data_IF_005847548749
#
_entry.id   IF_005847548749
#
_cell.length_a   1.000
_cell.length_b   1.000
_cell.length_c   1.000
_cell.angle_alpha   90.00
_cell.angle_beta   90.00
_cell.angle_gamma   90.00
#
_symmetry.space_group_name_H-M   'P 1'
#
loop_
_entity.id
_entity.type
_entity.pdbx_description
1 polymer ?
#
# COMPACT_ATOMS: atom_id res chain seq x y z
N UNK A 1 -14.30 -26.01 -7.46
CA UNK A 1 -13.91 -24.53 -6.11
C UNK A 1 -14.03 -23.35 -7.00
N UNK A 2 -15.01 -22.34 -6.69
CA UNK A 2 -15.16 -21.36 -7.39
C UNK A 2 -14.00 -20.63 -7.54
N UNK A 3 -13.45 -19.53 -8.47
CA UNK A 3 -12.58 -18.95 -8.90
C UNK A 3 -12.96 -16.97 -8.24
N UNK A 4 -12.23 -16.33 -7.35
CA UNK A 4 -12.38 -15.26 -6.82
C UNK A 4 -12.13 -14.15 -7.83
N UNK A 5 -12.56 -13.12 -8.59
CA UNK A 5 -11.66 -12.20 -8.94
C UNK A 5 -11.57 -10.69 -8.55
N UNK A 6 -10.81 -10.32 -8.36
CA UNK A 6 -10.46 -8.99 -7.44
C UNK A 6 -10.15 -7.78 -8.88
N UNK A 7 -10.66 -6.91 -8.53
CA UNK A 7 -10.80 -5.56 -8.80
C UNK A 7 -9.62 -4.16 -8.13
N UNK A 8 -8.44 -4.34 -8.60
CA UNK A 8 -7.56 -3.42 -7.86
C UNK A 8 -6.74 -2.20 -8.71
N UNK A 9 -7.15 -1.21 -7.72
CA UNK A 9 -6.20 0.13 -8.41
C UNK A 9 -5.69 0.49 -7.56
N UNK A 10 -4.34 1.28 -8.25
CA UNK A 10 -3.34 2.22 -7.27
C UNK A 10 -3.85 3.36 -6.58
N UNK A 11 -3.17 4.38 -6.70
CA UNK A 11 -3.70 5.68 -5.79
C UNK A 11 -4.69 5.87 -6.17
N UNK A 12 -5.53 6.47 -5.49
CA UNK A 12 -6.93 7.03 -5.54
C UNK A 12 -7.42 8.48 -4.19
N UNK A 13 -7.23 9.61 -5.22
CA UNK A 13 -7.87 10.66 -4.61
C UNK A 13 -8.93 11.14 -5.11
N UNK A 14 -9.87 11.44 -4.17
CA UNK A 14 -11.40 12.11 -4.41
C UNK A 14 -11.29 13.93 -3.87
N UNK A 15 -11.19 14.84 -4.37
CA UNK A 15 -11.37 16.29 -4.58
C UNK A 15 -11.86 16.91 -5.14
N UNK A 16 -13.18 16.26 -5.67
CA UNK A 16 -13.59 17.10 -6.72
C UNK A 16 -15.60 16.81 -6.66
N UNK A 17 -16.26 17.71 -6.60
CA UNK A 17 -17.60 18.14 -6.63
C UNK A 17 -17.94 17.18 -7.06
N UNK A 18 -18.22 16.62 -8.61
CA UNK A 18 -18.55 15.30 -8.67
C UNK A 18 -17.69 14.07 -8.78
N UNK A 19 -17.81 13.76 -7.29
CA UNK A 19 -16.91 12.46 -6.79
C UNK A 19 -17.55 11.09 -7.28
N UNK A 20 -18.87 10.64 -7.60
CA UNK A 20 -19.58 10.19 -7.86
C UNK A 20 -18.96 9.74 -9.40
N UNK A 21 -18.97 10.57 -10.58
CA UNK A 21 -18.86 10.63 -12.06
C UNK A 21 -17.53 9.19 -12.13
N UNK A 22 -16.21 9.49 -11.41
CA UNK A 22 -15.12 8.55 -11.99
C UNK A 22 -15.65 7.34 -11.62
N UNK A 23 -16.51 6.89 -10.54
CA UNK A 23 -17.03 5.44 -9.93
C UNK A 23 -17.75 4.92 -10.98
N UNK A 24 -18.45 6.16 -11.63
CA UNK A 24 -19.70 5.65 -12.62
C UNK A 24 -19.17 4.73 -13.76
N UNK A 25 -18.22 5.53 -14.14
CA UNK A 25 -17.39 5.16 -15.20
C UNK A 25 -16.33 3.80 -15.49
N UNK A 26 -16.54 3.60 -13.56
CA UNK A 26 -15.45 2.05 -13.53
C UNK A 26 -16.69 0.99 -13.11
N UNK A 27 -17.83 1.50 -12.94
CA UNK A 27 -18.59 0.78 -11.87
C UNK A 27 -19.04 -0.73 -12.78
N UNK A 28 -18.73 -0.61 -14.11
CA UNK A 28 -19.01 -1.84 -14.75
C UNK A 28 -18.01 -3.20 -14.75
N UNK A 29 -16.81 -2.32 -14.86
CA UNK A 29 -15.36 -3.60 -14.69
C UNK A 29 -15.73 -3.65 -12.95
N UNK A 30 -15.77 -2.65 -11.99
CA UNK A 30 -15.80 -2.66 -10.43
C UNK A 30 -17.23 -4.26 -10.44
N UNK A 31 -18.38 -3.71 -10.98
CA UNK A 31 -19.19 -4.99 -10.68
C UNK A 31 -19.08 -6.52 -11.30
N UNK A 32 -18.01 -6.32 -12.33
CA UNK A 32 -17.38 -8.00 -12.70
C UNK A 32 -16.76 -8.49 -12.06
N UNK A 33 -15.78 -8.30 -10.73
CA UNK A 33 -14.92 -8.54 -9.56
C UNK A 33 -15.98 -8.83 -8.47
N UNK A 34 -15.31 -9.53 -7.58
CA UNK A 34 -16.26 -10.28 -6.69
C UNK A 34 -15.88 -9.09 -5.07
N UNK A 35 -14.54 -8.79 -5.30
CA UNK A 35 -14.30 -7.28 -4.54
C UNK A 35 -13.91 -6.45 -5.23
N UNK A 36 -13.81 -5.34 -4.67
CA UNK A 36 -13.28 -3.65 -5.21
C UNK A 36 -12.63 -3.52 -4.19
N UNK A 37 -10.82 -3.02 -4.42
CA UNK A 37 -10.14 -2.62 -3.58
C UNK A 37 -9.47 -1.67 -4.48
N UNK A 38 -8.82 -0.80 -3.42
CA UNK A 38 -8.16 0.74 -3.68
C UNK A 38 -7.41 1.07 -2.89
N UNK A 39 -5.72 1.86 -3.21
CA UNK A 39 -4.99 2.52 -2.18
C UNK A 39 -5.74 4.44 -2.04
N UNK A 40 -6.43 4.61 -1.01
CA UNK A 40 -6.88 5.36 -0.89
C UNK A 40 -6.14 6.48 -0.15
N UNK A 41 -5.28 7.47 -1.13
CA UNK A 41 -4.37 8.36 -0.72
C UNK A 41 -4.65 8.85 0.50
N UNK A 42 -5.67 9.94 0.84
CA UNK A 42 -5.55 11.58 1.22
C UNK A 42 -6.78 11.08 2.59
N UNK A 43 -6.02 11.85 3.62
CA UNK A 43 -7.30 11.70 4.84
C UNK A 43 -8.75 12.22 4.24
N UNK A 44 -9.78 11.53 5.17
CA UNK A 44 -11.07 12.19 5.02
C UNK A 44 -11.45 13.05 5.83
N UNK A 45 -11.57 14.15 6.14
CA UNK A 45 -11.68 15.01 7.21
C UNK A 45 -12.04 16.48 6.59
N UNK A 46 -12.50 17.36 7.69
CA UNK A 46 -12.79 18.87 7.08
C UNK A 46 -12.25 19.49 7.90
N UNK A 47 -11.33 18.67 8.99
CA UNK A 47 -10.87 18.69 10.16
C UNK A 47 -9.22 18.85 10.45
N UNK A 48 -8.60 18.88 11.56
CA UNK A 48 -7.17 19.17 11.36
C UNK A 48 -6.33 20.44 10.83
N UNK A 49 -5.32 20.47 11.35
CA UNK A 49 -4.08 21.32 10.23
C UNK A 49 -2.92 21.23 9.52
N UNK A 50 -2.48 21.59 8.25
CA UNK A 50 -1.68 20.99 7.56
C UNK A 50 -0.32 20.99 8.39
N UNK A 51 0.27 20.07 8.57
CA UNK A 51 1.95 19.67 9.28
C UNK A 51 2.40 20.53 8.67
N UNK A 52 3.59 20.86 9.77
CA UNK A 52 5.28 21.32 9.07
C UNK A 52 5.70 20.57 7.87
N UNK A 53 5.68 21.57 6.73
CA UNK A 53 6.82 20.33 5.87
C UNK A 53 6.20 19.80 4.64
N UNK A 54 4.84 19.61 4.69
CA UNK A 54 3.61 19.55 3.91
C UNK A 54 3.74 20.77 2.48
N UNK A 55 4.50 19.88 1.15
CA UNK A 55 4.81 20.72 0.32
C UNK A 55 3.32 20.80 -0.88
N UNK A 56 2.65 19.92 -0.83
CA UNK A 56 1.20 19.38 -1.37
C UNK A 56 0.56 18.98 -0.33
N UNK A 57 -0.57 19.39 0.61
CA UNK A 57 -1.21 18.54 1.36
C UNK A 57 -2.17 18.11 0.44
N UNK A 58 -2.71 17.14 0.54
CA UNK A 58 -3.74 16.12 0.19
C UNK A 58 -5.18 16.11 1.33
N UNK A 59 -6.21 16.47 1.09
CA UNK A 59 -7.36 16.21 1.77
C UNK A 59 -8.75 16.11 1.80
N UNK A 60 -9.44 14.69 1.55
CA UNK A 60 -10.79 14.59 0.78
C UNK A 60 -11.56 15.34 2.11
N UNK A 61 -13.17 15.94 1.43
CA UNK A 61 -14.08 16.76 2.62
C UNK A 61 -14.65 15.85 3.19
N UNK A 62 -15.13 15.87 4.21
CA UNK A 62 -16.06 14.55 5.12
C UNK A 62 -17.18 14.24 4.76
N UNK A 63 -17.68 15.01 3.65
CA UNK A 63 -18.73 14.95 3.16
C UNK A 63 -18.66 13.51 2.03
N UNK A 64 -17.66 12.75 1.31
CA UNK A 64 -17.18 12.10 -0.21
C UNK A 64 -16.86 10.97 0.98
N UNK A 65 -16.77 10.78 2.06
CA UNK A 65 -16.53 9.14 2.61
C UNK A 65 -17.44 8.45 2.59
N UNK A 66 -19.38 8.82 2.21
CA UNK A 66 -20.00 7.77 1.46
C UNK A 66 -19.91 7.36 -0.07
N UNK A 67 -19.72 8.43 -0.54
CA UNK A 67 -18.92 8.41 -2.02
C UNK A 67 -18.03 7.35 -2.33
N UNK A 68 -17.37 7.80 -0.96
CA UNK A 68 -15.73 6.15 -1.11
C UNK A 68 -16.65 5.14 -0.90
N UNK A 69 -17.31 5.29 0.18
CA UNK A 69 -17.70 4.18 1.11
C UNK A 69 -18.50 3.11 -0.72
N UNK A 70 -19.13 3.59 -1.01
CA UNK A 70 -20.01 3.12 -2.32
C UNK A 70 -18.95 2.24 -2.97
N UNK A 71 -17.87 2.77 -3.53
CA UNK A 71 -16.82 2.27 -4.58
C UNK A 71 -16.38 1.15 -4.09
N UNK A 72 -15.89 0.93 -2.74
CA UNK A 72 -14.81 -0.32 -2.85
C UNK A 72 -15.16 -0.99 -1.74
N UNK A 73 -14.97 -2.74 -1.40
CA UNK A 73 -15.14 -3.63 -0.26
C UNK A 73 -14.18 -3.43 0.51
N UNK A 74 -12.67 -2.71 -0.07
CA UNK A 74 -11.88 -2.41 1.69
C UNK A 74 -10.81 -1.31 0.84
N UNK A 75 -10.26 -0.88 1.55
CA UNK A 75 -9.35 0.30 1.10
C UNK A 75 -7.59 0.34 2.38
N UNK A 76 -6.92 0.40 1.46
CA UNK A 76 -5.54 0.44 2.03
C UNK A 76 -5.54 2.01 2.39
N UNK A 77 -4.52 2.15 3.74
CA UNK A 77 -4.98 3.80 3.71
C UNK A 77 -3.06 3.35 4.56
N UNK A 78 -2.40 3.04 4.87
CA UNK A 78 -0.95 2.64 5.13
C UNK A 78 -0.34 3.67 3.91
N UNK A 79 -0.29 5.14 4.11
CA UNK A 79 -0.57 6.17 2.57
C UNK A 79 0.69 7.25 3.23
N UNK A 80 1.30 7.77 2.67
CA UNK A 80 2.42 9.26 3.11
C UNK A 80 1.74 10.17 2.98
N UNK A 81 -0.03 10.18 2.59
CA UNK A 81 -0.57 11.64 2.56
C UNK A 81 -1.56 11.73 4.34
N UNK A 82 -1.80 10.17 4.64
CA UNK A 82 -2.77 9.94 5.32
C UNK A 82 -3.12 11.04 6.99
N UNK A 83 -1.80 11.27 7.22
CA UNK A 83 -1.93 12.56 8.12
C UNK A 83 -0.96 14.26 7.61
N UNK A 84 -1.48 14.01 6.88
CA UNK A 84 -1.09 15.58 6.35
C UNK A 84 -1.55 16.72 6.66
N UNK A 85 -3.03 16.71 7.38
CA UNK A 85 -3.53 17.28 8.54
C UNK A 85 -3.40 16.85 9.91
N UNK A 86 -2.45 16.13 10.43
CA UNK A 86 -2.31 15.29 11.50
C UNK A 86 -2.99 14.43 12.13
N UNK A 87 -2.81 14.15 13.54
CA UNK A 87 -3.79 12.99 13.74
C UNK A 87 -5.42 12.89 13.55
N UNK A 88 -5.95 14.19 14.14
CA UNK A 88 -6.97 14.63 13.91
C UNK A 88 -7.79 13.97 12.86
N UNK A 89 -7.07 14.51 11.28
CA UNK A 89 -7.73 14.36 10.04
C UNK A 89 -7.76 12.93 10.07
N UNK A 90 -6.76 12.14 10.72
CA UNK A 90 -6.55 10.57 9.81
C UNK A 90 -7.37 9.44 11.43
N UNK A 91 -8.20 9.73 12.48
CA UNK A 91 -8.86 9.92 13.47
C UNK A 91 -10.19 10.00 12.51
N UNK A 92 -10.65 11.09 11.94
CA UNK A 92 -11.55 11.32 11.47
C UNK A 92 -11.76 10.42 10.27
N UNK A 93 -10.70 9.85 9.53
CA UNK A 93 -10.61 8.91 8.49
C UNK A 93 -11.35 7.62 8.78
N UNK A 94 -10.47 6.91 9.89
CA UNK A 94 -10.91 6.21 10.53
C UNK A 94 -12.34 5.79 10.91
N UNK A 95 -12.74 7.17 11.57
CA UNK A 95 -14.49 6.90 11.81
C UNK A 95 -15.38 7.06 11.16
N UNK A 96 -15.18 7.79 9.95
CA UNK A 96 -15.95 8.03 8.46
C UNK A 96 -15.90 6.90 8.08
N UNK A 97 -14.45 5.86 7.53
CA UNK A 97 -14.74 4.33 7.16
C UNK A 97 -15.41 3.59 7.60
N UNK A 98 -15.63 3.61 9.31
CA UNK A 98 -16.01 3.19 9.95
C UNK A 98 -17.63 2.86 9.81
N UNK A 99 -18.25 4.44 10.41
CA UNK A 99 -19.42 4.69 10.14
C UNK A 99 -20.03 4.47 8.75
N UNK A 100 -19.49 4.73 7.77
CA UNK A 100 -19.99 4.20 6.46
C UNK A 100 -19.57 2.18 6.22
N UNK A 101 -19.34 1.51 6.89
CA UNK A 101 -19.07 0.42 6.67
C UNK A 101 -18.00 -0.36 5.56
N UNK A 102 -16.99 0.96 5.44
CA UNK A 102 -16.13 0.63 4.48
C UNK A 102 -14.70 0.15 5.51
N UNK A 103 -14.41 -1.04 4.88
CA UNK A 103 -13.27 -1.97 5.63
C UNK A 103 -12.36 -0.85 5.49
N UNK A 104 -11.09 -0.50 6.50
CA UNK A 104 -9.97 -0.14 5.83
C UNK A 104 -8.50 -0.91 6.96
N UNK A 105 -7.74 -0.75 5.92
CA UNK A 105 -6.08 -1.39 6.61
C UNK A 105 -5.32 -0.32 6.46
N UNK A 106 -4.30 -0.46 7.18
CA UNK A 106 -2.84 0.26 7.19
C UNK A 106 -2.38 1.44 7.70
N UNK A 107 -3.95 1.88 8.86
CA UNK A 107 -3.77 3.39 8.86
C UNK A 107 -4.76 2.26 10.55
N UNK A 108 -4.09 3.02 11.99
CA UNK A 108 -4.90 2.55 13.08
C UNK A 108 -4.32 3.27 14.08
N UNK A 109 -5.09 3.59 15.35
CA UNK A 109 -5.02 4.40 16.66
C UNK A 109 -3.75 4.06 17.00
N UNK A 110 -3.42 2.84 16.94
CA UNK A 110 -1.91 2.56 17.58
C UNK A 110 -1.58 1.39 16.50
N UNK A 111 -0.08 0.64 16.67
CA UNK A 111 0.40 0.09 15.70
C UNK A 111 0.14 -1.12 15.87
N UNK A 112 -0.60 -1.58 16.92
CA UNK A 112 -0.64 -3.03 16.45
C UNK A 112 -2.73 -3.53 15.79
N UNK A 113 -3.44 -2.07 15.89
CA UNK A 113 -4.57 -1.43 14.63
C UNK A 113 -3.92 -1.32 13.70
N UNK A 114 -2.81 -0.31 12.93
CA UNK A 114 -2.36 -0.24 12.27
C UNK A 114 -1.97 -1.53 11.08
N UNK A 115 -1.40 -2.64 11.86
CA UNK A 115 -0.82 -3.88 11.91
C UNK A 115 -2.26 -4.82 11.24
N UNK A 116 -3.58 -4.78 11.76
CA UNK A 116 -4.83 -5.34 11.83
C UNK A 116 -4.77 -5.69 10.48
N UNK A 117 -4.70 -6.86 9.65
CA UNK A 117 -5.28 -7.48 8.72
C UNK A 117 -6.90 -7.32 8.56
N UNK A 118 -7.48 -6.72 7.60
CA UNK A 118 -8.88 -6.98 6.99
C UNK A 118 -8.98 -8.00 6.76
N UNK A 119 -9.87 -8.91 7.86
CA UNK A 119 -10.40 -10.42 6.65
C UNK A 119 -11.52 -10.04 5.78
N UNK A 120 -11.90 -10.19 4.23
CA UNK A 120 -12.74 -10.78 3.71
C UNK A 120 -13.85 -12.44 3.27
N UNK A 121 -14.70 -12.48 3.17
CA UNK A 121 -15.01 -13.94 2.96
C UNK A 121 -16.10 -12.99 1.67
N UNK A 122 -15.99 -14.33 0.23
CA UNK A 122 -16.46 -14.18 -0.90
C UNK A 122 -16.57 -15.90 -1.51
N UNK A 123 -17.61 -15.91 -1.54
CA UNK A 123 -18.30 -17.70 -1.80
C UNK A 123 -17.51 -18.79 -1.18
N UNK A 124 -17.19 -18.42 0.50
CA UNK A 124 -16.47 -18.98 1.36
C UNK A 124 -15.14 -18.93 1.53
N UNK A 125 -14.12 -18.21 0.53
CA UNK A 125 -13.20 -18.09 0.38
C UNK A 125 -12.53 -17.14 1.23
N UNK A 126 -11.84 -17.35 2.52
CA UNK A 126 -11.77 -16.39 3.05
C UNK A 126 -9.94 -15.38 2.51
N UNK A 127 -10.24 -13.94 2.41
CA UNK A 127 -9.45 -13.28 1.78
C UNK A 127 -8.48 -12.47 3.16
N UNK A 128 -7.31 -12.17 3.84
CA UNK A 128 -6.98 -11.17 4.18
C UNK A 128 -6.05 -9.88 3.38
N UNK A 129 -6.65 -9.11 4.01
CA UNK A 129 -5.57 -7.64 2.99
C UNK A 129 -4.98 -6.89 4.38
N UNK A 130 -3.47 -6.32 3.96
CA UNK A 130 -2.74 -5.85 4.87
C UNK A 130 -1.96 -4.75 3.68
N UNK A 131 -1.77 -3.35 4.03
CA UNK A 131 -1.20 -2.49 4.33
C UNK A 131 -0.36 -1.95 4.46
N UNK A 132 1.07 -1.49 3.87
CA UNK A 132 1.81 -1.08 4.92
C UNK A 132 2.68 -0.26 3.84
N UNK A 133 3.31 0.92 4.26
CA UNK A 133 4.01 2.00 4.04
C UNK A 133 5.29 1.75 4.20
N UNK A 134 6.48 2.22 3.08
CA UNK A 134 7.96 2.06 3.25
C UNK A 134 8.30 3.69 2.45
N UNK A 135 7.44 3.89 2.10
CA UNK A 135 7.98 5.47 1.27
C UNK A 135 6.96 6.21 1.79
N UNK A 136 7.43 7.26 3.25
CA UNK A 136 6.16 7.98 3.93
C UNK A 136 7.58 8.79 5.18
N UNK A 137 6.85 9.80 5.85
CA UNK A 137 7.65 11.10 6.56
C UNK A 137 7.34 9.82 7.89
N UNK A 138 8.83 9.52 8.49
CA UNK A 138 8.79 8.56 9.38
C UNK A 138 7.92 8.72 10.79
N UNK A 139 7.63 10.29 11.51
CA UNK A 139 6.71 10.51 12.03
C UNK A 139 5.42 10.19 11.80
N UNK A 140 4.97 9.75 11.15
CA UNK A 140 3.58 8.89 10.07
C UNK A 140 3.27 7.56 10.83
N UNK A 141 4.27 6.88 11.15
CA UNK A 141 4.55 5.52 11.74
C UNK A 141 3.41 5.79 12.92
N UNK A 142 2.69 4.66 13.14
CA UNK A 142 1.71 4.22 14.21
C UNK A 142 2.87 4.10 15.42
N UNK A 143 2.62 4.46 16.47
CA UNK A 143 3.03 4.21 17.86
C UNK A 143 2.30 3.06 18.76
N UNK A 144 2.96 2.71 20.05
CA UNK A 144 2.03 2.11 20.23
C UNK A 144 0.57 3.14 21.46
N UNK A 145 1.18 4.45 21.61
CA UNK A 145 -0.48 5.45 22.00
C UNK A 145 -0.72 6.72 20.59
N UNK A 146 -0.10 6.19 19.47
CA UNK A 146 -0.58 7.22 18.51
C UNK A 146 -0.39 6.27 16.72
N UNK A 147 -1.91 7.64 16.38
CA UNK A 147 -2.37 7.11 15.14
C UNK A 147 -1.53 6.80 14.52
N UNK A 148 -1.30 6.36 13.48
CA UNK A 148 -0.78 6.66 12.23
C UNK A 148 -0.35 5.14 11.61
N UNK A 149 0.16 5.26 10.27
CA UNK A 149 0.71 4.00 9.39
C UNK A 149 0.89 2.44 9.97
N UNK A 150 0.79 1.71 9.36
CA UNK A 150 1.58 0.22 9.36
C UNK A 150 3.05 0.57 8.68
N UNK A 151 4.29 0.67 8.80
CA UNK A 151 5.35 0.92 8.42
C UNK A 151 6.36 -0.08 8.57
N UNK A 152 7.17 -0.27 7.18
CA UNK A 152 8.18 -0.92 7.60
C UNK A 152 9.61 0.38 7.14
N UNK A 153 10.32 0.31 7.86
CA UNK A 153 11.43 0.99 8.24
C UNK A 153 12.67 0.27 6.87
N UNK A 154 13.09 1.56 5.74
CA UNK A 154 13.88 0.81 5.19
C UNK A 154 15.14 2.26 5.22
N UNK A 155 16.10 0.80 5.70
CA UNK A 155 17.47 1.65 5.50
C UNK A 155 18.51 1.34 3.73
N UNK A 156 19.04 2.35 3.48
CA UNK A 156 19.70 2.40 1.79
C UNK A 156 20.82 2.71 2.24
N UNK A 157 21.93 1.96 1.70
CA UNK A 157 23.21 2.46 1.44
C UNK A 157 23.50 2.54 -0.04
N UNK A 158 24.00 3.78 0.11
CA UNK A 158 24.91 4.57 -1.56
C UNK A 158 25.81 4.58 -1.71
N UNK A 159 26.48 3.64 -2.74
CA UNK A 159 27.93 3.41 -2.96
C UNK A 159 28.52 3.91 -4.56
N UNK A 160 28.83 4.89 -4.27
CA UNK A 160 29.98 4.89 -5.95
C UNK A 160 31.25 4.43 -5.91
N UNK A 161 31.29 3.61 -6.78
CA UNK A 161 31.97 2.49 -7.01
C UNK A 161 33.38 3.42 -7.75
N UNK A 162 34.40 2.61 -6.72
CA UNK A 162 36.31 3.78 -7.22
C UNK A 162 36.13 4.27 -8.95
N UNK A 163 36.06 3.21 -9.83
CA UNK A 163 36.15 3.23 -10.80
C UNK A 163 35.02 4.43 -12.06
N UNK A 164 34.21 4.66 -10.96
CA UNK A 164 33.01 5.97 -11.85
C UNK A 164 33.28 7.14 -11.01
N UNK A 165 34.09 6.83 -9.83
CA UNK A 165 34.03 8.26 -8.87
C UNK A 165 34.58 9.51 -9.29
N UNK A 166 35.04 9.68 -10.85
CA UNK A 166 35.47 10.48 -11.74
C UNK A 166 34.56 10.49 -12.89
N UNK A 167 33.83 10.16 -13.01
CA UNK A 167 32.64 10.07 -14.61
C UNK A 167 31.27 10.73 -13.34
N UNK A 168 31.07 12.24 -14.10
CA UNK A 168 30.46 12.70 -13.83
C UNK A 168 28.88 12.10 -14.43
N UNK A 169 27.78 12.12 -13.36
CA UNK A 169 26.56 11.30 -13.74
C UNK A 169 26.40 9.93 -13.98
N UNK A 170 27.67 9.34 -13.18
CA UNK A 170 27.65 8.07 -12.59
C UNK A 170 26.56 7.41 -11.85
N UNK A 171 25.74 6.20 -12.59
CA UNK A 171 24.80 5.94 -11.34
C UNK A 171 24.97 5.32 -10.29
N UNK A 172 25.14 5.27 -9.10
CA UNK A 172 25.48 4.98 -7.72
C UNK A 172 24.74 3.56 -7.64
N UNK A 173 25.76 2.28 -7.14
CA UNK A 173 25.22 1.25 -6.42
C UNK A 173 24.71 1.16 -5.51
N UNK A 174 23.37 0.79 -4.94
CA UNK A 174 22.19 0.79 -4.28
C UNK A 174 22.00 -0.48 -3.27
N UNK A 175 21.90 -0.14 -1.82
CA UNK A 175 21.72 -1.57 -1.07
C UNK A 175 20.82 -1.01 0.06
N UNK A 176 19.41 -1.89 -0.42
CA UNK A 176 18.28 -1.83 0.32
C UNK A 176 18.05 -2.75 1.64
N UNK A 177 17.29 -2.40 3.01
CA UNK A 177 17.31 -3.88 3.83
C UNK A 177 16.31 -2.96 4.67
N UNK A 178 14.89 -4.08 4.94
CA UNK A 178 13.99 -3.43 5.93
C UNK A 178 14.29 -3.69 7.33
N UNK A 179 14.30 -2.85 8.32
CA UNK A 179 14.36 -2.74 9.68
C UNK A 179 13.46 -3.10 10.46
N UNK A 180 12.89 -4.54 10.12
CA UNK A 180 11.67 -4.66 10.85
C UNK A 180 11.54 -5.08 11.92
N UNK A 181 10.94 -3.91 12.76
CA UNK A 181 10.25 -4.05 14.35
C UNK A 181 9.04 -4.49 14.32
N UNK A 182 8.26 -3.79 13.37
CA UNK A 182 6.44 -3.92 13.63
C UNK A 182 5.98 -5.15 12.92
N UNK A 183 6.22 -5.81 11.62
CA UNK A 183 6.20 -6.98 10.97
C UNK A 183 6.12 -7.84 12.22
N UNK A 184 7.27 -7.99 12.55
CA UNK A 184 7.58 -9.08 13.71
C UNK A 184 6.87 -9.46 14.86
N UNK A 185 6.30 -8.30 15.32
CA UNK A 185 5.54 -8.56 16.03
C UNK A 185 3.86 -8.73 15.87
N UNK A 186 3.32 -8.12 14.95
CA UNK A 186 2.38 -9.13 14.20
C UNK A 186 2.15 -10.23 13.41
N UNK A 187 3.49 -10.79 12.89
CA UNK A 187 3.07 -12.15 12.07
C UNK A 187 4.87 -12.35 12.37
N UNK A 188 5.28 -12.98 13.92
CA UNK A 188 6.61 -14.03 13.97
C UNK A 188 7.11 -14.53 13.27
N UNK A 189 6.84 -14.89 12.02
CA UNK A 189 6.84 -15.73 10.92
C UNK A 189 7.33 -15.21 9.22
N UNK A 190 7.45 -13.86 9.50
CA UNK A 190 7.45 -13.29 8.20
C UNK A 190 9.53 -13.10 8.04
N UNK A 191 9.74 -13.90 7.05
CA UNK A 191 11.83 -13.76 6.87
C UNK A 191 11.75 -12.38 7.03
N UNK A 192 12.87 -12.30 8.00
CA UNK A 192 13.74 -10.68 7.08
C UNK A 192 15.12 -11.07 6.17
N UNK A 193 13.66 -10.76 4.64
CA UNK A 193 14.48 -11.26 3.45
C UNK A 193 15.20 -9.99 3.30
N UNK A 194 16.33 -10.33 3.03
CA UNK A 194 17.78 -9.06 2.58
C UNK A 194 17.60 -8.97 0.91
N UNK A 195 16.79 -7.15 0.83
CA UNK A 195 16.89 -7.46 -0.90
C UNK A 195 17.53 -6.53 -1.48
N UNK A 196 18.68 -7.19 -2.13
CA UNK A 196 19.79 -6.80 -2.99
C UNK A 196 19.09 -6.22 -4.48
N UNK A 197 19.61 -4.66 -4.43
CA UNK A 197 18.82 -4.15 -6.28
C UNK A 197 20.17 -4.23 -6.54
N UNK A 198 21.42 -4.36 -7.58
CA UNK A 198 22.73 -4.01 -8.44
C UNK A 198 21.82 -3.71 -9.74
N UNK A 199 21.88 -2.61 -9.70
CA UNK A 199 21.44 -1.50 -10.92
C UNK A 199 22.28 -1.66 -12.45
N UNK A 200 21.98 -3.15 -12.73
CA UNK A 200 22.38 -3.15 -14.39
C UNK A 200 21.91 -4.01 -14.81
N UNK A 201 20.52 -3.98 -15.89
CA UNK A 201 19.47 -4.07 -16.31
C UNK A 201 20.23 -4.31 -17.76
N UNK A 202 20.86 -6.23 -17.57
CA UNK A 202 19.69 -7.12 -18.26
C UNK A 202 19.84 -8.34 -17.19
N UNK A 203 18.98 -9.32 -17.37
CA UNK A 203 18.34 -10.49 -16.46
C UNK A 203 19.08 -10.86 -15.53
N UNK A 204 17.83 -11.86 -14.73
CA UNK A 204 18.01 -12.05 -13.37
C UNK A 204 18.96 -13.54 -13.60
N UNK A 205 19.64 -13.09 -12.28
CA UNK A 205 20.75 -14.83 -11.74
C UNK A 205 20.10 -14.49 -10.72
N UNK A 206 19.36 -15.34 -10.36
CA UNK A 206 18.58 -16.36 -9.38
C UNK A 206 19.60 -17.40 -9.52
N UNK A 207 20.33 -17.69 -7.84
CA UNK A 207 20.85 -19.08 -7.66
C UNK A 207 20.44 -20.06 -6.83
N UNK A 208 19.92 -20.76 -7.07
CA UNK A 208 19.60 -22.06 -6.90
C UNK A 208 21.00 -22.71 -6.54
N UNK A 209 21.02 -23.22 -5.58
CA UNK A 209 21.95 -24.56 -5.11
C UNK A 209 20.74 -25.49 -5.51
N UNK A 210 21.59 -27.13 -6.47
CA UNK A 210 20.74 -27.55 -7.02
C UNK A 210 20.14 -27.66 -8.41
N UNK A 211 21.07 -28.18 -9.45
CA UNK A 211 20.50 -28.24 -10.74
C UNK A 211 19.73 -29.95 -11.12
N UNK A 212 18.99 -30.17 -12.24
CA UNK A 212 19.16 -29.48 -13.56
C UNK A 212 17.22 -29.44 -14.05
N UNK A 213 17.67 -28.47 -14.71
CA UNK A 213 16.66 -27.93 -16.51
C UNK A 213 15.69 -28.68 -16.75
N UNK A 214 14.75 -28.04 -18.14
CA UNK A 214 14.64 -26.77 -18.41
C UNK A 214 13.13 -26.37 -18.80
N UNK A 215 12.67 -25.42 -19.91
CA UNK A 215 11.47 -24.86 -20.26
C UNK A 215 10.34 -24.37 -19.81
N UNK A 216 9.88 -23.19 -20.22
CA UNK A 216 9.74 -22.53 -21.58
C UNK A 216 9.29 -21.17 -21.24
N UNK A 217 9.79 -20.06 -21.98
CA UNK A 217 8.89 -18.89 -22.73
C UNK A 217 8.27 -18.09 -22.30
N UNK A 218 7.39 -16.47 -22.21
CA UNK A 218 7.75 -15.31 -22.40
C UNK A 218 6.98 -14.32 -22.03
N UNK A 219 7.73 -13.09 -22.38
CA UNK A 219 7.36 -11.87 -22.34
C UNK A 219 5.33 -11.54 -22.60
N UNK A 220 4.86 -10.43 -21.72
CA UNK A 220 4.67 -9.05 -21.90
C UNK A 220 3.51 -8.38 -20.99
N UNK A 221 3.38 -7.35 -21.41
CA UNK A 221 2.62 -6.03 -20.27
C UNK A 221 1.31 -6.28 -19.69
N UNK A 222 1.19 -5.79 -18.16
CA UNK A 222 0.60 -6.34 -17.55
C UNK A 222 -0.05 -5.13 -16.90
N UNK A 223 -1.51 -4.91 -17.47
CA UNK A 223 -2.52 -4.48 -16.39
C UNK A 223 -3.11 -6.13 -15.46
N UNK A 224 -3.05 -6.39 -14.44
CA UNK A 224 -2.66 -7.35 -13.59
C UNK A 224 -4.22 -7.93 -13.32
N UNK A 225 -4.66 -8.88 -14.02
CA UNK A 225 -5.89 -9.56 -13.49
C UNK A 225 -4.92 -10.80 -12.73
N UNK A 226 -4.69 -10.93 -11.43
CA UNK A 226 -4.33 -12.02 -10.41
C UNK A 226 -5.18 -13.07 -10.20
N UNK A 227 -5.04 -14.32 -10.77
CA UNK A 227 -5.72 -15.60 -11.25
C UNK A 227 -5.40 -16.30 -9.59
N UNK A 228 -5.56 -16.49 -8.80
CA UNK A 228 -5.02 -17.31 -7.71
C UNK A 228 -5.71 -18.75 -7.65
N UNK A 229 -5.35 -19.95 -7.82
CA UNK A 229 -5.56 -21.19 -7.77
C UNK A 229 -4.56 -22.01 -6.75
N UNK A 230 -5.37 -22.77 -5.83
CA UNK A 230 -4.66 -23.88 -4.73
C UNK A 230 -5.41 -24.65 -4.97
N UNK A 231 -3.86 -25.75 -4.62
CA UNK A 231 -4.20 -27.08 -5.33
C UNK A 231 -5.16 -28.36 -4.28
#
# INVERSE_FOLDING_TARGET
MGTVELFAVGDVYLDRPDAARPWDDLAPEMGRADLALCNYEAPISDRGAVLRGRAVPLRTPAALAGPIAKGWSAVSLAQNHVLDYGEVAALDTLELCAAHGLPAVGLGLDVDEAWRPVRLDVGGVALSMLSIACAFPRSFAATETRCGVAAVHVDTTIVVPAEEAEHPGAPPAGSSWCTCTGACRAWPRWPTTRWSSAGHWPAPVLRPCWAPTPTCCRRSRSTARHRFSTA
#
